data_IF_577810144762
#
_entry.id   IF_577810144762
#
_cell.length_a   1.000
_cell.length_b   1.000
_cell.length_c   1.000
_cell.angle_alpha   90.00
_cell.angle_beta   90.00
_cell.angle_gamma   90.00
#
_symmetry.space_group_name_H-M   'P 1'
#
loop_
_entity.id
_entity.type
_entity.pdbx_description
1 polymer ?
#
# COMPACT_ATOMS: atom_id res chain seq x y z
N UNK A 1 12.07 -42.32 -37.94
CA UNK A 1 12.57 -40.77 -37.42
C UNK A 1 11.15 -39.87 -37.46
N UNK A 2 10.24 -39.15 -36.34
CA UNK A 2 9.00 -39.00 -36.36
C UNK A 2 8.71 -37.61 -36.60
N UNK A 3 7.99 -37.31 -37.91
CA UNK A 3 8.29 -35.78 -38.57
C UNK A 3 7.10 -35.17 -37.32
N UNK A 4 6.48 -35.39 -36.76
CA UNK A 4 4.92 -35.15 -36.11
C UNK A 4 5.49 -34.74 -34.74
N UNK A 5 6.82 -35.54 -34.09
CA UNK A 5 7.37 -35.51 -32.79
C UNK A 5 8.42 -33.73 -32.33
N UNK A 6 8.80 -33.40 -33.83
CA UNK A 6 9.73 -32.49 -34.19
C UNK A 6 8.52 -30.94 -34.18
N UNK A 7 7.37 -31.04 -34.75
CA UNK A 7 6.90 -29.92 -35.49
C UNK A 7 5.83 -29.65 -33.96
N UNK A 8 5.43 -30.74 -33.13
CA UNK A 8 4.92 -30.00 -31.60
C UNK A 8 6.18 -29.64 -30.40
N UNK A 9 7.00 -29.90 -30.77
CA UNK A 9 8.66 -29.16 -29.99
C UNK A 9 8.89 -27.88 -30.82
N UNK A 10 8.58 -27.92 -32.18
CA UNK A 10 8.91 -26.08 -32.65
C UNK A 10 7.51 -25.55 -32.33
N UNK A 11 6.38 -26.25 -32.38
CA UNK A 11 5.23 -25.36 -32.06
C UNK A 11 5.21 -25.29 -30.39
N UNK A 12 5.57 -25.83 -28.71
CA UNK A 12 5.82 -25.75 -28.13
C UNK A 12 6.98 -24.75 -27.65
N UNK A 13 8.05 -24.61 -28.40
CA UNK A 13 9.32 -23.81 -28.28
C UNK A 13 8.60 -22.72 -28.93
N UNK A 14 7.77 -22.14 -29.88
CA UNK A 14 7.42 -21.34 -30.60
C UNK A 14 6.20 -20.47 -29.10
N UNK A 15 5.62 -21.04 -29.01
CA UNK A 15 4.59 -20.34 -28.10
C UNK A 15 5.42 -20.11 -26.81
N UNK A 16 6.33 -21.07 -26.16
CA UNK A 16 6.83 -20.85 -24.79
C UNK A 16 8.29 -19.51 -25.00
N UNK A 17 8.36 -19.60 -26.77
CA UNK A 17 9.30 -18.31 -27.02
C UNK A 17 8.04 -17.04 -27.24
N UNK A 18 7.51 -17.31 -27.79
CA UNK A 18 6.32 -15.95 -27.70
C UNK A 18 5.70 -15.15 -26.52
N UNK A 19 5.69 -16.75 -25.54
CA UNK A 19 5.01 -15.82 -24.35
C UNK A 19 6.15 -15.37 -23.16
N UNK A 20 7.53 -15.92 -23.72
CA UNK A 20 8.32 -15.16 -23.36
C UNK A 20 9.02 -14.03 -23.93
N UNK A 21 8.22 -13.41 -25.11
CA UNK A 21 8.96 -12.30 -26.11
C UNK A 21 7.58 -11.61 -25.83
N UNK A 22 6.25 -11.78 -25.49
CA UNK A 22 5.29 -10.71 -25.59
C UNK A 22 5.22 -10.55 -24.37
N UNK A 23 6.12 -11.14 -23.17
CA UNK A 23 5.92 -10.28 -22.10
C UNK A 23 7.42 -9.64 -21.72
N UNK A 24 7.40 -8.14 -22.45
CA UNK A 24 8.65 -7.65 -22.17
C UNK A 24 8.93 -7.32 -20.90
N UNK A 25 10.33 -7.75 -20.45
CA UNK A 25 10.61 -7.36 -19.21
C UNK A 25 10.75 -6.06 -18.41
N UNK A 26 10.40 -5.05 -19.26
CA UNK A 26 10.24 -3.74 -19.23
C UNK A 26 8.83 -3.27 -18.91
N UNK A 27 7.50 -3.95 -19.75
CA UNK A 27 6.42 -4.16 -19.05
C UNK A 27 5.65 -4.56 -17.57
N UNK A 28 6.61 -5.78 -17.47
CA UNK A 28 6.14 -6.08 -15.59
C UNK A 28 7.01 -5.21 -14.74
N UNK A 29 7.59 -4.43 -14.98
CA UNK A 29 8.79 -3.69 -13.76
C UNK A 29 7.86 -2.54 -13.76
N UNK A 30 7.02 -2.10 -14.66
CA UNK A 30 6.31 -0.85 -14.07
C UNK A 30 5.51 -0.57 -13.23
N UNK A 31 4.33 -1.35 -13.37
CA UNK A 31 3.05 -1.62 -12.86
C UNK A 31 2.94 -2.20 -11.38
N UNK A 32 3.61 -2.61 -11.36
CA UNK A 32 3.59 -4.26 -9.77
C UNK A 32 4.15 -2.98 -8.71
N UNK A 33 5.12 -2.31 -8.61
CA UNK A 33 5.74 -1.29 -7.53
C UNK A 33 4.97 -0.32 -6.59
N UNK A 34 3.65 0.16 -7.36
CA UNK A 34 2.62 0.59 -6.24
C UNK A 34 2.10 -0.72 -5.69
N UNK A 35 1.51 -1.35 -5.76
CA UNK A 35 0.69 -2.78 -5.36
C UNK A 35 1.58 -3.50 -3.97
N UNK A 36 3.21 -3.43 -4.81
CA UNK A 36 4.06 -4.23 -3.82
C UNK A 36 4.65 -3.43 -2.85
N UNK A 37 4.44 -2.01 -2.96
CA UNK A 37 5.06 -0.98 -1.27
C UNK A 37 4.01 -0.74 -0.70
N UNK A 38 2.80 -0.91 -0.77
CA UNK A 38 1.22 -0.98 -0.06
C UNK A 38 1.03 -2.64 0.15
N UNK A 39 1.41 -3.34 -0.56
CA UNK A 39 1.61 -4.53 0.23
C UNK A 39 2.56 -4.98 1.04
N UNK A 40 3.41 -4.56 1.19
CA UNK A 40 5.14 -4.40 2.28
C UNK A 40 4.81 -3.71 3.24
N UNK A 41 3.88 -2.45 3.31
CA UNK A 41 3.78 -1.91 4.48
C UNK A 41 2.77 -2.40 5.30
N UNK A 42 1.75 -3.21 4.26
CA UNK A 42 0.35 -3.35 5.42
C UNK A 42 0.67 -4.34 5.78
N UNK A 43 1.38 -5.37 5.37
CA UNK A 43 1.92 -6.94 5.89
C UNK A 43 3.26 -6.77 6.46
N UNK A 44 4.55 -5.36 6.84
CA UNK A 44 5.11 -5.19 7.75
C UNK A 44 4.45 -4.50 9.12
N UNK A 45 3.25 -3.83 8.85
CA UNK A 45 2.33 -4.07 10.13
C UNK A 45 1.75 -4.91 10.72
N UNK A 46 1.45 -5.45 9.76
CA UNK A 46 0.48 -7.00 10.43
C UNK A 46 1.56 -8.07 10.57
N UNK A 47 2.68 -7.98 10.41
CA UNK A 47 4.05 -8.93 11.41
C UNK A 47 4.39 -8.45 12.38
N UNK A 48 4.70 -7.32 12.38
CA UNK A 48 4.86 -6.19 13.42
C UNK A 48 4.21 -6.63 14.70
N UNK A 49 3.09 -6.59 14.40
CA UNK A 49 1.80 -6.88 15.14
C UNK A 49 1.30 -8.24 16.32
N UNK A 50 1.85 -9.28 15.55
CA UNK A 50 2.08 -10.33 15.23
C UNK A 50 3.74 -10.51 16.84
N UNK A 51 4.24 -9.88 15.63
CA UNK A 51 5.93 -10.20 16.58
C UNK A 51 5.76 -10.03 17.93
N UNK A 52 5.22 -8.45 18.17
CA UNK A 52 4.84 -7.93 19.36
C UNK A 52 4.16 -9.06 20.42
N UNK A 53 2.99 -9.07 20.26
CA UNK A 53 2.14 -10.33 20.62
C UNK A 53 2.71 -11.58 20.97
N UNK A 54 3.08 -12.30 20.21
CA UNK A 54 4.49 -13.49 20.36
C UNK A 54 5.43 -13.06 21.23
N UNK A 55 6.22 -12.07 21.23
CA UNK A 55 7.30 -11.62 22.11
C UNK A 55 6.23 -11.38 23.17
N UNK A 56 5.31 -10.41 23.31
CA UNK A 56 5.06 -10.06 24.79
C UNK A 56 4.76 -11.56 25.69
N UNK A 57 4.15 -12.56 25.27
CA UNK A 57 3.69 -13.85 25.62
C UNK A 57 4.77 -14.42 26.44
N UNK A 58 5.98 -14.54 25.34
CA UNK A 58 7.16 -15.23 25.93
C UNK A 58 7.55 -14.31 27.33
N UNK A 59 7.68 -13.18 27.13
CA UNK A 59 8.35 -12.31 28.23
C UNK A 59 7.28 -12.42 29.41
N UNK A 60 6.01 -12.46 29.17
CA UNK A 60 5.61 -12.77 30.42
C UNK A 60 5.20 -14.21 30.70
N UNK A 61 5.67 -14.94 30.28
CA UNK A 61 5.78 -16.74 30.75
C UNK A 61 4.28 -17.11 30.32
N UNK A 62 3.56 -16.19 29.18
CA UNK A 62 2.14 -17.21 29.11
C UNK A 62 2.55 -17.89 27.26
N UNK A 63 3.09 -18.64 27.38
CA UNK A 63 3.49 -19.58 25.96
C UNK A 63 2.26 -19.92 25.28
N UNK A 64 1.38 -20.51 26.77
CA UNK A 64 0.40 -21.43 26.14
C UNK A 64 -0.68 -21.08 25.39
N UNK A 65 -0.63 -19.40 25.72
CA UNK A 65 -1.29 -18.78 24.58
C UNK A 65 -1.04 -17.90 23.44
N UNK A 66 0.08 -18.48 22.84
CA UNK A 66 0.38 -18.12 21.45
C UNK A 66 -0.31 -18.20 20.52
N UNK A 67 -0.77 -19.97 20.83
CA UNK A 67 -2.14 -20.39 19.60
C UNK A 67 -2.97 -19.99 19.30
N UNK A 68 -3.56 -19.00 20.02
CA UNK A 68 -4.50 -18.12 20.04
C UNK A 68 -4.31 -17.29 19.25
N UNK A 69 -3.11 -16.36 19.19
CA UNK A 69 -2.66 -15.46 18.53
C UNK A 69 -2.20 -15.75 16.98
N UNK A 70 -1.56 -16.84 16.68
CA UNK A 70 -1.97 -17.67 15.56
C UNK A 70 -3.09 -18.03 15.05
N UNK A 71 -3.85 -18.41 15.33
CA UNK A 71 -5.42 -18.78 15.31
C UNK A 71 -5.95 -17.52 14.76
N UNK A 72 -5.90 -16.25 15.63
CA UNK A 72 -6.79 -15.45 15.09
C UNK A 72 -6.03 -14.60 14.20
N UNK A 73 -4.52 -14.83 13.78
CA UNK A 73 -4.29 -14.61 12.27
C UNK A 73 -4.52 -14.71 11.13
N UNK A 74 -4.62 -16.41 11.31
CA UNK A 74 -4.58 -17.31 10.56
C UNK A 74 -6.41 -17.03 9.59
N UNK A 75 -7.50 -17.10 10.75
CA UNK A 75 -8.59 -16.85 10.42
C UNK A 75 -8.85 -15.04 10.15
N UNK A 76 -8.21 -14.42 10.75
CA UNK A 76 -7.86 -13.23 10.03
C UNK A 76 -7.62 -13.04 8.22
N UNK A 77 -6.33 -13.43 8.14
CA UNK A 77 -5.93 -13.84 6.83
C UNK A 77 -7.20 -14.13 6.08
N UNK A 78 -7.46 -15.29 6.10
CA UNK A 78 -8.72 -15.99 5.20
C UNK A 78 -10.27 -15.03 5.12
N UNK A 79 -10.40 -14.50 6.32
CA UNK A 79 -11.50 -13.74 6.17
C UNK A 79 -11.24 -12.34 5.43
N UNK A 80 -10.07 -11.58 5.42
CA UNK A 80 -9.19 -10.87 4.57
C UNK A 80 -9.37 -11.47 2.84
N UNK A 81 -8.43 -12.64 2.61
CA UNK A 81 -9.15 -13.19 1.78
C UNK A 81 -10.28 -13.22 0.95
N UNK A 82 -11.51 -13.39 1.66
CA UNK A 82 -12.71 -13.31 1.61
C UNK A 82 -13.34 -12.54 1.38
N UNK A 83 -12.80 -11.25 1.95
CA UNK A 83 -13.54 -9.71 1.64
C UNK A 83 -13.12 -9.47 0.36
N UNK A 84 -11.41 -9.90 -0.42
CA UNK A 84 -10.99 -9.51 -1.34
C UNK A 84 -11.78 -10.03 -2.63
N UNK A 85 -12.19 -11.55 -2.34
CA UNK A 85 -12.84 -12.40 -2.79
C UNK A 85 -14.51 -11.61 -3.25
N UNK A 86 -15.08 -11.52 -2.46
CA UNK A 86 -16.17 -10.60 -2.55
C UNK A 86 -16.34 -9.46 -3.63
N UNK A 87 -15.35 -8.55 -3.37
CA UNK A 87 -14.78 -7.20 -3.58
C UNK A 87 -14.66 -7.35 -5.18
N UNK A 88 -13.74 -8.52 -5.77
CA UNK A 88 -13.61 -8.98 -6.83
C UNK A 88 -14.76 -9.65 -7.98
N UNK A 89 -15.40 -10.01 -7.03
CA UNK A 89 -17.08 -10.83 -7.50
C UNK A 89 -17.80 -9.18 -7.93
N UNK A 90 -17.94 -8.79 -7.08
CA UNK A 90 -18.45 -7.74 -7.53
C UNK A 90 -18.04 -6.61 -8.80
N UNK A 91 -16.69 -6.79 -8.96
CA UNK A 91 -16.62 -5.80 -9.88
C UNK A 91 -16.50 -6.69 -10.96
N UNK A 92 -16.52 -8.05 -11.44
CA UNK A 92 -16.82 -8.90 -12.80
C UNK A 92 -18.51 -8.99 -13.29
N UNK A 93 -18.85 -8.47 -12.43
CA UNK A 93 -20.74 -7.98 -13.05
C UNK A 93 -21.12 -6.41 -13.39
N UNK A 94 -19.61 -5.57 -13.46
CA UNK A 94 -19.90 -4.16 -13.72
C UNK A 94 -19.61 -4.47 -14.92
N UNK A 95 -20.08 -3.64 -16.14
CA UNK A 95 -19.70 -3.20 -17.45
C UNK A 95 -20.60 -1.66 -18.05
N UNK A 96 -19.61 -1.57 -18.93
CA UNK A 96 -20.12 -0.01 -19.35
C UNK A 96 -19.96 1.00 -18.79
N UNK A 97 -20.94 1.93 -18.94
CA UNK A 97 -20.34 3.57 -17.99
C UNK A 97 -20.80 3.68 -16.50
N UNK A 98 -21.17 2.27 -15.73
CA UNK A 98 -21.68 1.83 -14.81
C UNK A 98 -19.69 0.98 -14.05
N UNK A 99 -19.42 1.14 -15.26
CA UNK A 99 -18.04 0.09 -14.76
C UNK A 99 -17.02 1.56 -14.30
N UNK A 100 -16.73 2.70 -15.22
CA UNK A 100 -16.04 3.64 -15.12
C UNK A 100 -16.41 5.34 -13.99
N UNK A 101 -18.00 4.67 -13.71
CA UNK A 101 -18.29 5.47 -12.53
C UNK A 101 -17.48 5.00 -11.37
N UNK A 102 -17.80 3.08 -11.37
CA UNK A 102 -17.39 2.80 -10.41
C UNK A 102 -15.54 2.69 -9.87
N UNK A 103 -15.25 3.15 -10.85
CA UNK A 103 -13.44 2.74 -10.96
C UNK A 103 -13.32 4.06 -10.78
N UNK A 104 -13.55 5.12 -11.22
CA UNK A 104 -13.18 6.46 -10.34
C UNK A 104 -13.30 6.67 -9.20
N UNK A 105 -14.87 6.26 -8.71
CA UNK A 105 -15.42 6.42 -7.41
C UNK A 105 -14.49 5.54 -6.44
N UNK A 106 -13.91 4.18 -6.84
CA UNK A 106 -13.12 3.28 -6.04
C UNK A 106 -12.07 3.70 -5.46
N UNK A 107 -11.36 4.58 -6.72
CA UNK A 107 -9.80 4.85 -6.59
C UNK A 107 -9.72 5.93 -5.94
N UNK A 108 -10.78 7.21 -5.75
CA UNK A 108 -10.91 8.01 -5.15
C UNK A 108 -11.21 7.45 -3.48
N UNK A 109 -11.91 6.69 -3.25
CA UNK A 109 -12.30 6.24 -2.01
C UNK A 109 -10.79 5.67 -1.22
N UNK A 110 -10.31 4.85 -1.86
CA UNK A 110 -8.72 4.36 -1.87
C UNK A 110 -8.08 5.26 -1.52
N UNK A 111 -7.84 6.51 -2.39
CA UNK A 111 -7.14 7.21 -1.93
C UNK A 111 -7.35 8.09 -0.84
N UNK A 112 -8.40 8.44 -0.23
CA UNK A 112 -8.72 9.33 0.64
C UNK A 112 -8.31 8.04 2.10
N UNK A 113 -9.03 7.07 2.22
CA UNK A 113 -8.33 5.63 2.78
C UNK A 113 -7.23 6.05 3.41
N UNK A 114 -6.47 5.77 2.00
CA UNK A 114 -5.09 5.95 2.55
C UNK A 114 -4.25 7.16 3.09
N UNK A 115 -4.68 8.31 2.54
CA UNK A 115 -4.56 9.87 3.32
C UNK A 115 -4.81 9.67 4.87
N UNK A 116 -5.96 8.86 5.18
CA UNK A 116 -6.32 9.02 6.38
C UNK A 116 -5.86 7.78 7.17
N UNK A 117 -5.16 6.74 6.70
CA UNK A 117 -3.95 5.85 7.16
C UNK A 117 -2.34 6.55 7.44
N UNK A 118 -2.23 7.28 6.38
CA UNK A 118 -0.95 8.10 6.37
C UNK A 118 -0.80 9.17 7.45
N UNK A 119 -1.22 9.39 7.95
CA UNK A 119 -2.42 10.54 8.69
C UNK A 119 -2.13 9.98 9.86
N UNK A 120 -2.88 9.09 10.22
CA UNK A 120 -3.16 8.72 11.25
C UNK A 120 -1.62 7.60 11.88
N UNK A 121 -1.34 7.25 11.17
CA UNK A 121 0.01 6.27 11.70
C UNK A 121 1.04 6.94 11.87
N UNK A 122 1.58 8.12 11.73
CA UNK A 122 2.40 9.52 12.39
C UNK A 122 2.12 9.85 13.26
N UNK A 123 0.91 9.72 13.65
CA UNK A 123 0.35 10.02 15.13
C UNK A 123 0.60 8.77 16.43
N UNK A 124 0.42 7.57 15.94
CA UNK A 124 0.05 6.36 16.57
C UNK A 124 1.79 5.99 16.52
N UNK A 125 2.39 5.72 15.25
CA UNK A 125 3.33 4.82 15.20
C UNK A 125 4.20 4.62 16.14
N UNK A 126 4.73 5.37 17.08
CA UNK A 126 5.64 5.27 18.11
C UNK A 126 4.70 4.44 19.58
N UNK A 127 3.59 4.75 19.41
CA UNK A 127 2.87 4.24 20.91
C UNK A 127 2.38 2.88 20.02
N UNK A 128 1.98 2.47 19.63
CA UNK A 128 1.61 1.51 18.81
C UNK A 128 1.83 0.16 19.31
N UNK A 129 3.08 -0.04 20.16
CA UNK A 129 4.13 -1.30 20.76
C UNK A 129 3.23 -1.33 22.07
N UNK A 130 3.13 -0.36 22.88
CA UNK A 130 2.80 0.29 24.36
C UNK A 130 1.29 -0.04 24.39
N UNK A 131 0.29 0.33 23.38
CA UNK A 131 -1.39 0.41 23.08
C UNK A 131 -1.83 -1.10 23.03
N UNK A 132 -0.83 -1.82 22.18
CA UNK A 132 -1.06 -3.56 21.79
C UNK A 132 -1.19 -3.54 23.05
N UNK A 133 0.11 -4.03 23.82
CA UNK A 133 0.68 -4.50 25.33
C UNK A 133 -0.36 -3.86 25.96
N UNK A 134 -1.02 -2.92 26.29
CA UNK A 134 -2.12 -2.48 27.12
C UNK A 134 -3.43 -3.21 26.66
N UNK A 135 -3.85 -3.44 25.56
CA UNK A 135 -4.86 -3.84 25.23
C UNK A 135 -4.92 -5.49 25.59
N UNK A 136 -3.80 -6.10 25.38
CA UNK A 136 -3.57 -7.17 25.60
C UNK A 136 -3.77 -7.95 27.47
N UNK A 137 -2.65 -6.59 27.99
CA UNK A 137 -3.14 -7.17 29.88
C UNK A 137 -4.65 -7.35 29.74
N UNK A 138 -5.48 -6.22 29.31
CA UNK A 138 -6.77 -5.62 29.50
C UNK A 138 -7.40 -7.19 28.90
N UNK A 139 -7.31 -7.88 28.02
CA UNK A 139 -8.22 -8.86 27.15
C UNK A 139 -7.31 -9.92 27.74
N UNK A 140 -6.32 -10.27 28.20
CA UNK A 140 -5.73 -11.71 29.31
C UNK A 140 -6.43 -11.47 30.41
N UNK A 141 -6.64 -10.48 31.09
CA UNK A 141 -7.91 -10.45 32.59
C UNK A 141 -9.13 -10.92 32.48
N UNK A 142 -9.88 -10.45 31.14
CA UNK A 142 -10.93 -10.30 30.77
C UNK A 142 -11.63 -11.53 29.75
N UNK A 143 -10.70 -12.17 29.01
CA UNK A 143 -11.50 -13.26 28.20
C UNK A 143 -10.59 -14.12 27.83
N UNK A 144 -9.08 -13.47 28.49
CA UNK A 144 -7.89 -14.60 28.77
C UNK A 144 -7.41 -15.14 26.83
N UNK A 145 -7.62 -16.69 27.13
CA UNK A 145 -7.57 -17.46 25.56
C UNK A 145 -8.17 -16.53 24.37
N UNK A 146 -9.49 -16.32 24.34
CA UNK A 146 -10.65 -15.64 23.44
C UNK A 146 -10.69 -14.23 23.31
N UNK A 147 -10.30 -13.91 24.11
CA UNK A 147 -9.98 -12.56 24.20
C UNK A 147 -8.72 -12.17 23.07
N UNK A 148 -7.58 -12.64 23.62
CA UNK A 148 -6.32 -12.61 22.86
C UNK A 148 -6.84 -13.17 21.16
N UNK A 149 -7.33 -13.94 20.92
CA UNK A 149 -7.74 -14.58 19.69
C UNK A 149 -9.07 -13.06 18.67
N UNK A 150 -9.32 -12.96 19.53
CA UNK A 150 -10.09 -12.13 19.17
C UNK A 150 -9.79 -10.26 19.17
N UNK A 151 -8.43 -10.47 20.30
CA UNK A 151 -7.81 -9.07 19.47
C UNK A 151 -6.72 -9.31 18.46
N UNK A 152 -6.06 -10.59 17.90
CA UNK A 152 -5.15 -10.15 17.33
C UNK A 152 -5.81 -10.29 15.40
N UNK A 153 -7.41 -11.06 15.86
CA UNK A 153 -8.22 -11.03 14.78
C UNK A 153 -8.79 -9.76 14.49
N UNK A 154 -9.36 -8.98 15.06
CA UNK A 154 -9.60 -7.44 15.01
C UNK A 154 -8.12 -7.00 14.18
N UNK A 155 -7.32 -7.12 14.98
CA UNK A 155 -6.05 -6.09 14.23
C UNK A 155 -5.18 -6.71 12.91
N UNK A 156 -5.44 -7.70 12.39
CA UNK A 156 -4.94 -8.22 11.58
C UNK A 156 -6.15 -8.45 10.44
N UNK A 157 -7.53 -8.32 10.91
CA UNK A 157 -8.50 -8.28 9.71
C UNK A 157 -8.21 -6.91 9.34
N UNK A 158 -8.43 -5.76 9.82
CA UNK A 158 -8.10 -4.29 9.78
C UNK A 158 -6.88 -4.38 8.17
N UNK A 159 -5.86 -4.49 8.49
CA UNK A 159 -4.73 -4.17 7.71
C UNK A 159 -5.12 -5.32 6.97
N UNK A 160 -5.31 -6.67 6.41
CA UNK A 160 -5.91 -7.21 5.46
C UNK A 160 -7.12 -6.88 4.60
N UNK A 161 -8.28 -5.86 5.23
CA UNK A 161 -9.09 -5.31 4.87
C UNK A 161 -8.68 -3.94 3.83
N UNK A 162 -7.55 -3.45 4.30
CA UNK A 162 -7.62 -2.12 3.40
C UNK A 162 -6.50 -2.69 2.52
N UNK A 163 -5.19 -4.15 2.72
CA UNK A 163 -5.11 -4.15 1.40
C UNK A 163 -5.88 -5.08 0.45
N UNK A 164 -7.01 -5.56 1.05
CA UNK A 164 -8.21 -6.06 0.31
C UNK A 164 -8.39 -5.07 -0.76
N UNK A 165 -8.90 -3.87 -0.24
CA UNK A 165 -9.19 -2.45 -0.82
C UNK A 165 -8.80 -2.24 -1.67
N UNK A 166 -7.29 -2.15 -1.72
CA UNK A 166 -6.24 -1.64 -2.30
C UNK A 166 -6.19 -2.41 -3.28
N UNK A 167 -5.67 -3.50 -3.33
CA UNK A 167 -5.74 -4.88 -4.04
C UNK A 167 -6.98 -4.60 -5.16
N UNK A 168 -8.18 -4.61 -5.14
CA UNK A 168 -9.58 -4.20 -5.66
C UNK A 168 -8.94 -3.49 -6.36
N UNK A 169 -9.10 -1.74 -5.85
CA UNK A 169 -8.81 -0.56 -6.85
C UNK A 169 -7.75 -0.96 -7.82
N UNK A 170 -6.80 -1.30 -7.77
CA UNK A 170 -5.45 -1.35 -8.18
C UNK A 170 -5.57 -2.18 -9.59
N UNK A 171 -6.07 -3.20 -9.40
CA UNK A 171 -6.68 -4.47 -10.01
C UNK A 171 -7.61 -4.18 -11.08
N UNK A 172 -8.22 -3.09 -11.01
CA UNK A 172 -9.31 -2.64 -12.14
C UNK A 172 -7.70 -2.25 -13.51
N UNK A 173 -6.48 -1.51 -12.87
CA UNK A 173 -5.94 -0.83 -14.22
C UNK A 173 -5.05 -2.17 -15.16
N UNK A 174 -4.45 -2.95 -14.00
CA UNK A 174 -3.63 -4.53 -14.38
C UNK A 174 -3.73 -5.73 -13.65
N UNK A 175 -4.75 -6.62 -13.46
CA UNK A 175 -5.19 -7.66 -12.16
C UNK A 175 -3.87 -8.22 -12.26
N UNK A 176 -3.14 -8.61 -13.06
CA UNK A 176 -1.34 -9.62 -12.82
C UNK A 176 -0.47 -8.91 -12.57
N UNK A 177 -0.21 -7.90 -12.67
CA UNK A 177 0.82 -7.01 -12.09
C UNK A 177 0.15 -6.37 -10.38
N UNK A 178 -1.07 -6.58 -10.18
CA UNK A 178 -1.35 -6.09 -8.92
C UNK A 178 -1.15 -7.16 -8.09
N UNK A 179 -1.67 -8.38 -8.73
CA UNK A 179 -1.67 -9.60 -7.65
C UNK A 179 -0.08 -10.03 -7.67
N UNK A 180 1.04 -10.20 -8.50
CA UNK A 180 2.20 -10.69 -8.78
C UNK A 180 3.02 -8.94 -7.48
N UNK A 181 2.81 -7.64 -7.53
CA UNK A 181 3.46 -7.17 -6.72
C UNK A 181 3.10 -7.01 -5.29
N UNK A 182 1.54 -7.87 -5.14
CA UNK A 182 0.76 -7.94 -3.92
C UNK A 182 1.81 -8.76 -3.21
N UNK A 183 1.82 -10.05 -4.06
CA UNK A 183 2.67 -11.47 -3.63
C UNK A 183 3.67 -11.18 -3.38
N UNK A 184 4.76 -10.03 -4.08
CA UNK A 184 6.34 -9.99 -3.46
C UNK A 184 6.28 -9.29 -2.55
N UNK A 185 5.58 -8.07 -2.38
CA UNK A 185 5.42 -7.35 -0.72
C UNK A 185 4.79 -7.73 0.32
N UNK A 186 3.85 -8.92 0.33
CA UNK A 186 3.80 -10.22 1.07
C UNK A 186 5.01 -10.68 1.29
N UNK A 187 5.74 -11.20 0.42
CA UNK A 187 6.78 -12.32 1.04
C UNK A 187 7.84 -11.60 1.46
N UNK A 188 7.99 -10.41 1.49
CA UNK A 188 9.20 -9.59 1.80
C UNK A 188 8.75 -8.92 3.10
N UNK A 189 7.44 -9.00 3.32
CA UNK A 189 7.36 -8.54 4.70
C UNK A 189 7.46 -9.86 5.29
N UNK A 190 6.90 -10.58 5.44
CA UNK A 190 7.06 -11.90 5.94
C UNK A 190 8.40 -12.17 6.28
N UNK A 191 9.07 -11.91 5.52
CA UNK A 191 10.83 -12.24 5.69
C UNK A 191 11.22 -11.16 6.60
N UNK A 192 11.46 -9.94 6.59
CA UNK A 192 11.34 -9.08 7.30
C UNK A 192 10.76 -9.06 8.88
N UNK A 193 9.56 -9.74 8.53
CA UNK A 193 8.46 -9.62 10.09
C UNK A 193 9.07 -11.03 11.24
N UNK A 194 9.90 -11.73 10.13
CA UNK A 194 10.75 -12.77 10.78
C UNK A 194 11.82 -12.86 11.44
N UNK A 195 12.29 -11.80 10.82
CA UNK A 195 13.93 -11.14 10.88
C UNK A 195 13.78 -10.34 12.02
N UNK A 196 12.65 -9.55 12.38
CA UNK A 196 12.41 -8.67 13.66
C UNK A 196 11.91 -9.78 14.89
N UNK A 197 11.43 -10.65 14.05
CA UNK A 197 10.74 -11.56 15.84
C UNK A 197 11.80 -12.23 16.20
N UNK A 198 12.93 -12.83 15.27
CA UNK A 198 14.34 -13.46 15.48
C UNK A 198 15.07 -12.59 16.59
N UNK A 199 14.43 -11.46 16.18
CA UNK A 199 16.01 -10.20 16.49
C UNK A 199 16.84 -9.64 15.91
N UNK A 200 17.28 -10.63 14.64
CA UNK A 200 18.01 -10.34 13.83
C UNK A 200 18.15 -9.01 13.14
N UNK A 201 17.10 -8.25 12.88
CA UNK A 201 16.62 -6.85 12.35
C UNK A 201 16.44 -6.00 13.58
N UNK A 202 17.16 -4.60 13.34
CA UNK A 202 16.93 -3.60 14.38
C UNK A 202 16.58 -2.66 13.12
N UNK A 203 15.46 -2.73 12.56
CA UNK A 203 14.98 -1.87 11.85
C UNK A 203 14.15 -0.45 12.66
N UNK A 204 14.91 0.85 12.42
CA UNK A 204 14.00 2.33 13.18
C UNK A 204 12.83 2.43 11.95
N UNK A 205 11.80 2.08 13.06
CA UNK A 205 10.33 1.86 12.44
C UNK A 205 9.86 3.45 11.63
N UNK A 206 10.42 4.22 12.23
CA UNK A 206 9.89 5.89 12.43
C UNK A 206 10.59 5.88 11.06
N UNK A 207 12.04 5.58 10.77
CA UNK A 207 12.22 5.83 9.39
C UNK A 207 11.75 5.51 8.46
N UNK A 208 11.31 3.77 8.55
CA UNK A 208 10.93 3.31 6.94
C UNK A 208 9.29 3.78 6.85
N UNK A 209 8.38 3.60 7.90
CA UNK A 209 7.43 4.71 8.14
C UNK A 209 7.24 5.72 6.89
N UNK A 210 8.78 6.70 7.30
CA UNK A 210 8.48 7.91 6.98
C UNK A 210 8.83 8.35 5.70
N UNK A 211 9.74 7.43 5.03
CA UNK A 211 10.00 6.52 3.94
C UNK A 211 8.92 6.07 3.04
N UNK A 212 8.41 5.17 3.42
CA UNK A 212 7.41 4.98 2.63
C UNK A 212 5.86 5.68 2.71
N UNK A 213 5.79 6.65 3.64
CA UNK A 213 4.75 7.51 3.33
C UNK A 213 4.65 8.36 2.54
N UNK A 214 6.02 8.63 2.28
CA UNK A 214 6.46 9.65 1.26
C UNK A 214 5.59 9.33 -0.40
N UNK A 215 6.48 8.23 -0.07
CA UNK A 215 6.02 7.53 -1.43
C UNK A 215 4.99 7.00 -1.45
N UNK A 216 3.78 6.77 -0.24
CA UNK A 216 2.15 6.66 -0.18
C UNK A 216 1.62 8.18 -0.82
N UNK A 217 2.21 9.23 0.00
CA UNK A 217 1.88 10.26 -0.35
C UNK A 217 1.85 10.57 -1.84
N UNK A 218 2.90 10.74 -2.67
CA UNK A 218 2.94 10.59 -4.01
C UNK A 218 1.95 9.74 -4.81
N UNK A 219 2.05 8.82 -4.32
CA UNK A 219 1.11 7.51 -5.12
C UNK A 219 -0.47 8.15 -4.75
N UNK A 220 -0.72 8.08 -3.77
CA UNK A 220 -2.02 8.96 -3.42
C UNK A 220 -2.67 10.22 -4.32
N UNK A 221 -1.68 11.11 -4.27
CA UNK A 221 -1.66 12.53 -5.32
C UNK A 221 -2.04 11.82 -7.12
N UNK A 222 -1.14 10.68 -7.23
CA UNK A 222 -1.29 9.96 -8.61
C UNK A 222 -3.17 8.94 -8.53
N UNK A 223 -3.18 8.39 -7.71
CA UNK A 223 -4.37 7.63 -7.64
C UNK A 223 -5.89 9.12 -7.61
N UNK A 224 -5.62 10.25 -7.02
CA UNK A 224 -6.70 11.51 -7.04
C UNK A 224 -6.63 12.13 -8.61
N UNK A 225 -5.20 11.89 -9.03
CA UNK A 225 -5.92 12.47 -10.62
C UNK A 225 -6.27 11.25 -11.66
N UNK A 226 -5.69 10.10 -11.51
CA UNK A 226 -6.81 8.71 -12.47
C UNK A 226 -8.02 8.99 -11.83
N UNK A 227 -7.99 8.94 -10.90
CA UNK A 227 -10.04 8.54 -10.12
C UNK A 227 -10.33 9.99 -10.79
N UNK A 228 -9.85 11.20 -11.25
CA UNK A 228 -10.95 11.91 -11.90
C UNK A 228 -10.76 12.04 -13.31
N UNK A 229 -9.61 11.45 -13.55
CA UNK A 229 -9.73 11.28 -15.50
C UNK A 229 -10.59 9.94 -15.59
N UNK A 230 -11.27 9.10 -14.92
CA UNK A 230 -12.12 8.16 -15.05
C UNK A 230 -13.45 8.89 -14.85
N UNK A 231 -13.63 9.70 -14.25
CA UNK A 231 -15.02 10.56 -13.70
C UNK A 231 -15.40 11.38 -14.99
N UNK A 232 -14.00 11.88 -15.90
CA UNK A 232 -14.32 12.79 -16.63
C UNK A 232 -14.75 12.27 -17.57
N UNK A 233 -13.73 10.77 -18.11
CA UNK A 233 -14.65 9.74 -19.16
C UNK A 233 -16.02 9.37 -19.25
N UNK A 234 -15.85 9.50 -18.14
CA UNK A 234 -17.79 8.88 -17.46
C UNK A 234 -18.69 10.35 -17.54
N UNK A 235 -18.08 11.28 -18.18
CA UNK A 235 -19.12 11.75 -18.62
C UNK A 235 -19.49 13.18 -16.88
N UNK A 236 -19.20 12.68 -15.87
CA UNK A 236 -19.63 13.27 -14.55
C UNK A 236 -19.22 14.51 -14.27
N UNK A 237 -18.08 14.88 -14.64
CA UNK A 237 -17.38 15.97 -14.19
C UNK A 237 -17.85 17.33 -15.36
N UNK A 238 -18.16 18.81 -15.48
CA UNK A 238 -18.30 19.79 -16.32
C UNK A 238 -17.65 20.33 -17.06
N UNK A 239 -16.12 20.36 -16.83
CA UNK A 239 -14.91 20.75 -17.53
C UNK A 239 -14.25 19.01 -18.19
N UNK A 240 -14.86 19.36 -20.03
CA UNK A 240 -13.45 18.48 -20.66
C UNK A 240 -12.26 17.76 -20.63
N UNK A 241 -11.70 16.57 -20.82
CA UNK A 241 -10.76 16.57 -20.68
C UNK A 241 -9.84 17.67 -21.82
N UNK A 242 -9.67 18.83 -21.14
CA UNK A 242 -8.53 19.36 -21.79
C UNK A 242 -7.30 19.34 -21.38
N UNK A 243 -6.44 18.83 -22.62
CA UNK A 243 -4.96 18.11 -22.48
C UNK A 243 -4.19 19.51 -22.36
N UNK A 244 -3.43 19.37 -20.86
CA UNK A 244 -2.10 20.92 -20.83
C UNK A 244 -1.10 20.93 -21.76
N UNK A 245 -0.44 19.69 -21.37
CA UNK A 245 0.28 19.08 -21.96
C UNK A 245 -0.12 17.82 -22.85
N UNK A 246 0.95 17.49 -23.27
CA UNK A 246 1.49 15.95 -24.03
C UNK A 246 2.91 15.79 -24.03
N UNK A 247 3.23 15.31 -23.88
CA UNK A 247 5.07 14.96 -23.50
C UNK A 247 4.93 13.61 -23.99
N UNK A 248 4.38 12.60 -24.44
CA UNK A 248 4.38 11.71 -24.54
C UNK A 248 5.11 11.07 -25.72
N UNK A 249 6.36 10.26 -26.15
CA UNK A 249 7.39 10.31 -26.98
C UNK A 249 6.19 9.39 -28.02
N UNK A 250 5.89 9.60 -29.51
CA UNK A 250 5.27 8.88 -30.69
C UNK A 250 5.77 7.13 -30.35
N UNK A 251 5.10 6.38 -30.31
CA UNK A 251 5.09 4.84 -30.40
C UNK A 251 6.44 4.54 -31.33
N UNK A 252 7.04 3.52 -30.81
CA UNK A 252 8.51 3.07 -31.95
C UNK A 252 7.62 2.40 -33.30
N UNK A 253 8.56 2.15 -34.27
CA UNK A 253 8.17 1.53 -35.63
C UNK A 253 7.81 0.15 -35.45
N UNK A 254 7.73 -0.56 -33.64
CA UNK A 254 7.43 -2.07 -33.32
C UNK A 254 6.03 -1.89 -32.78
N UNK A 255 5.55 -0.63 -32.80
CA UNK A 255 4.27 -0.49 -32.07
C UNK A 255 4.36 0.02 -30.25
N UNK A 256 5.60 -0.55 -29.62
CA UNK A 256 6.37 -0.54 -28.38
C UNK A 256 6.02 1.05 -27.89
N UNK A 257 5.49 0.77 -26.94
CA UNK A 257 6.12 2.39 -26.15
C UNK A 257 7.15 2.74 -25.66
N UNK A 258 8.01 3.77 -26.04
CA UNK A 258 9.05 4.40 -25.65
C UNK A 258 9.39 4.72 -24.31
N UNK A 259 10.37 3.98 -23.73
CA UNK A 259 11.10 4.50 -22.03
C UNK A 259 9.88 5.60 -21.39
N UNK A 260 10.21 6.76 -21.73
CA UNK A 260 9.71 7.70 -21.15
C UNK A 260 7.90 7.86 -21.66
N UNK A 261 6.97 7.19 -21.87
CA UNK A 261 5.71 6.70 -22.20
C UNK A 261 5.05 6.88 -21.14
N UNK A 262 4.06 7.20 -20.79
CA UNK A 262 3.39 6.88 -19.87
C UNK A 262 3.20 5.11 -19.21
N UNK A 263 3.29 4.67 -20.86
CA UNK A 263 2.75 2.96 -20.26
C UNK A 263 4.60 2.58 -20.96
N UNK A 264 5.33 3.02 -20.69
CA UNK A 264 6.66 2.98 -21.06
C UNK A 264 6.96 2.22 -19.70
N UNK A 265 8.17 1.90 -20.17
CA UNK A 265 9.12 1.01 -18.77
C UNK A 265 8.99 2.21 -17.73
N UNK A 266 9.76 3.45 -18.00
CA UNK A 266 10.23 4.51 -16.98
C UNK A 266 9.13 5.43 -16.84
N UNK A 267 8.05 5.52 -17.69
CA UNK A 267 7.07 6.49 -18.00
C UNK A 267 5.96 5.90 -16.77
N UNK A 268 5.87 4.74 -16.94
CA UNK A 268 4.76 3.34 -16.21
C UNK A 268 5.66 3.60 -14.64
N UNK A 269 6.72 3.26 -14.32
CA UNK A 269 7.54 3.54 -13.08
C UNK A 269 6.94 4.60 -12.53
N UNK A 270 7.20 6.07 -13.06
CA UNK A 270 7.18 7.17 -12.43
C UNK A 270 5.58 7.59 -12.81
N UNK A 271 4.66 6.92 -12.84
CA UNK A 271 3.05 6.59 -13.13
C UNK A 271 2.72 6.38 -11.77
N UNK A 272 3.63 5.46 -11.79
CA UNK A 272 3.10 3.98 -10.85
C UNK A 272 3.50 4.85 -8.85
N UNK A 273 4.71 5.56 -9.29
CA UNK A 273 5.79 5.88 -8.04
C UNK A 273 4.68 7.29 -7.94
N UNK A 274 4.98 8.43 -8.51
CA UNK A 274 4.99 9.71 -8.68
C UNK A 274 3.62 10.48 -9.23
N UNK A 275 2.70 9.26 -10.14
CA UNK A 275 1.61 10.24 -10.44
C UNK A 275 1.91 10.82 -11.73
N UNK A 276 2.92 10.48 -12.75
CA UNK A 276 3.02 11.21 -13.58
C UNK A 276 2.51 10.65 -14.85
N UNK A 277 1.78 11.66 -15.44
CA UNK A 277 1.00 11.87 -16.21
C UNK A 277 1.65 12.09 -17.55
N UNK A 278 1.47 11.91 -19.03
CA UNK A 278 2.80 12.74 -20.26
C UNK A 278 1.36 13.59 -20.93
N UNK A 279 -0.17 13.35 -20.41
CA UNK A 279 -1.11 13.91 -21.22
C UNK A 279 -2.02 14.10 -20.49
N UNK A 280 -1.81 14.87 -19.50
CA UNK A 280 -2.87 15.30 -18.25
C UNK A 280 -3.89 15.80 -18.68
N UNK A 281 -5.40 16.43 -18.32
CA UNK A 281 -6.31 17.39 -18.20
C UNK A 281 -6.02 18.37 -17.22
N UNK A 282 -6.46 19.78 -17.23
CA UNK A 282 -6.03 20.50 -16.73
C UNK A 282 -6.51 20.33 -14.87
N UNK A 283 -8.02 19.42 -14.64
CA UNK A 283 -8.42 19.05 -13.35
C UNK A 283 -7.32 17.72 -12.97
N UNK A 284 -6.60 17.39 -13.56
CA UNK A 284 -5.75 16.27 -13.12
C UNK A 284 -5.01 16.48 -12.00
N UNK A 285 -4.15 17.83 -12.98
CA UNK A 285 -2.85 18.86 -12.57
C UNK A 285 -3.38 19.59 -11.35
N UNK A 286 -5.09 19.88 -11.29
CA UNK A 286 -4.87 20.61 -10.01
C UNK A 286 -5.57 19.86 -8.86
N UNK A 287 -5.99 18.71 -8.93
CA UNK A 287 -6.25 17.81 -8.02
C UNK A 287 -4.74 17.03 -7.99
N UNK A 288 -4.19 17.09 -8.62
CA UNK A 288 -2.93 16.15 -8.17
C UNK A 288 -2.33 17.57 -6.87
N UNK A 289 -1.94 18.64 -7.33
CA UNK A 289 -1.19 19.68 -6.76
C UNK A 289 -2.06 20.41 -5.93
N UNK A 290 -3.39 20.29 -5.32
CA UNK A 290 -3.76 20.43 -4.76
C UNK A 290 -3.85 19.33 -3.40
N UNK A 291 -3.72 18.13 -3.57
CA UNK A 291 -3.77 17.09 -2.51
C UNK A 291 -2.22 16.81 -2.07
N UNK A 292 -1.17 17.69 -3.24
CA UNK A 292 0.26 17.62 -2.55
C UNK A 292 0.56 18.62 -1.51
N UNK A 293 -0.56 20.03 -2.02
CA UNK A 293 -0.36 21.13 -1.11
C UNK A 293 -0.58 21.33 0.12
N UNK A 294 -2.05 20.29 0.22
CA UNK A 294 -2.73 20.21 1.44
C UNK A 294 -2.00 19.17 2.44
N UNK A 295 -1.79 18.12 1.58
CA UNK A 295 -1.48 16.92 2.78
C UNK A 295 0.12 17.52 3.27
N UNK A 296 0.93 17.69 2.22
CA UNK A 296 2.56 18.47 2.56
C UNK A 296 2.54 19.72 3.49
N UNK A 297 1.31 20.30 3.82
CA UNK A 297 0.69 21.73 3.88
C UNK A 297 0.53 21.01 5.77
N UNK A 298 0.02 19.99 6.09
CA UNK A 298 -0.50 19.58 7.45
C UNK A 298 0.36 18.41 7.55
N UNK A 299 1.77 18.18 7.28
CA UNK A 299 2.79 17.21 7.46
C UNK A 299 3.73 18.26 8.22
N UNK A 300 3.99 19.59 7.44
CA UNK A 300 4.76 20.82 7.51
C UNK A 300 4.20 21.42 9.11
N UNK A 301 3.01 20.95 9.53
CA UNK A 301 2.28 22.30 10.30
C UNK A 301 2.64 20.98 11.33
N UNK A 302 2.28 20.11 11.49
CA UNK A 302 2.50 18.98 12.32
C UNK A 302 3.95 18.96 13.16
N UNK A 303 4.70 18.90 11.84
CA UNK A 303 6.37 19.09 11.95
C UNK A 303 6.69 19.98 12.93
N UNK A 304 6.01 21.10 12.45
CA UNK A 304 6.82 22.22 13.85
C UNK A 304 6.09 22.30 15.33
N UNK A 305 4.70 21.85 15.14
CA UNK A 305 4.37 21.78 16.88
C UNK A 305 4.54 21.10 17.37
N UNK A 306 5.39 19.54 17.15
CA UNK A 306 6.50 18.55 17.91
C UNK A 306 7.51 18.95 17.71
N UNK A 307 8.08 20.07 17.06
CA UNK A 307 9.19 20.81 17.31
C UNK A 307 9.47 21.58 18.35
N UNK A 308 9.06 22.19 18.75
CA UNK A 308 9.24 23.12 19.82
C UNK A 308 9.50 23.06 21.19
N UNK A 309 10.74 22.45 21.78
CA UNK A 309 11.13 22.23 22.68
C UNK A 309 10.49 23.37 23.90
N UNK A 310 9.17 23.29 25.17
CA UNK A 310 9.57 24.46 26.12
C UNK A 310 10.77 24.51 26.90
N UNK A 311 11.72 25.56 26.54
CA UNK A 311 12.85 26.28 26.89
C UNK A 311 12.36 26.32 28.50
N UNK A 312 11.74 26.07 29.60
CA UNK A 312 11.61 25.62 30.96
C UNK A 312 12.93 25.07 31.77
N UNK A 313 13.98 25.98 31.57
CA UNK A 313 14.95 25.78 32.24
C UNK A 313 16.04 26.69 32.42
N UNK A 314 15.70 28.27 33.39
CA UNK A 314 17.58 28.88 33.31
C UNK A 314 16.93 29.85 34.44
N UNK A 315 16.09 30.21 35.18
CA UNK A 315 15.81 31.56 35.95
C UNK A 315 15.51 30.78 37.60
N UNK A 316 15.32 29.54 38.12
CA UNK A 316 15.37 29.38 39.16
C UNK A 316 16.05 28.16 39.87
N UNK A 317 17.34 28.85 39.89
CA UNK A 317 18.85 28.19 40.58
C UNK A 317 19.71 29.05 40.52
N UNK A 318 19.46 30.31 41.48
CA UNK A 318 20.27 31.43 41.31
C UNK A 318 19.52 32.17 42.77
N UNK A 319 19.87 31.56 44.01
CA UNK A 319 19.63 32.21 44.74
C UNK A 319 20.85 31.19 45.93
N UNK A 320 21.74 31.79 46.35
CA UNK A 320 22.68 31.23 47.35
C UNK A 320 21.78 31.43 48.63
N UNK A 321 22.21 30.74 49.63
CA UNK A 321 22.41 30.95 51.11
C UNK A 321 23.23 31.95 51.17
N UNK A 322 23.05 32.98 51.86
CA UNK A 322 23.53 33.67 52.99
C UNK A 322 22.94 33.36 54.59
N UNK A 323 24.33 33.18 55.40
CA UNK A 323 23.92 32.66 56.67
C UNK A 323 23.18 33.47 57.66
#
# INVERSE_FOLDING_TARGET
MDVASYTERLDRLHICTMILTIVHPSMVMAMFVGPMIISLREGIEAALIISIMLSYLIKTRQESLKKYVIYGSGVAMLASVGVAAVLAGVYGILEGEVLALFEGVMVILAALLLTTMIVWMRSVGHRLAAEIRQSMDEKIVIGGALGLASLTFALILREGVELALFTVALAVQDPVQTYLGVALGLALAVVIGVGIYRGSLRISMSTFFRWTSFFLILFAAGMVAYGIHELQEAGYLLIGPLEVWNINPSLLSDGSYPLLHDNGLIGGLAKALFGYNGNPSGLEVVGYVSFLGILGGYFAYDSRKRGSPKTESEESIAQPTKA
#
